data_IF_532247975127
#
_entry.id   IF_532247975127
#
_cell.length_a   1.000
_cell.length_b   1.000
_cell.length_c   1.000
_cell.angle_alpha   90.00
_cell.angle_beta   90.00
_cell.angle_gamma   90.00
#
_symmetry.space_group_name_H-M   'P 1'
#
loop_
_entity.id
_entity.type
_entity.pdbx_description
1 polymer ?
#
# COMPACT_ATOMS: atom_id res chain seq x y z
N UNK A 1 -25.48 3.27 37.77
CA UNK A 1 -25.86 1.71 37.40
C UNK A 1 -25.56 1.49 38.71
N UNK A 2 -26.43 0.38 39.68
CA UNK A 2 -25.82 -0.38 40.26
C UNK A 2 -24.44 -1.62 40.02
N UNK A 3 -24.10 -1.91 41.37
CA UNK A 3 -22.70 -2.45 40.83
C UNK A 3 -22.72 -3.67 40.32
N UNK A 4 -23.74 -4.75 40.52
CA UNK A 4 -23.87 -6.14 40.05
C UNK A 4 -23.64 -5.57 38.12
N UNK A 5 -24.56 -4.99 37.73
CA UNK A 5 -25.10 -4.28 36.54
C UNK A 5 -23.80 -3.93 35.68
N UNK A 6 -22.67 -3.24 36.24
CA UNK A 6 -21.66 -2.63 36.09
C UNK A 6 -20.41 -3.82 35.89
N UNK A 7 -20.68 -4.49 37.01
CA UNK A 7 -19.88 -6.03 36.81
C UNK A 7 -20.42 -6.61 35.62
N UNK A 8 -20.93 -7.04 35.64
CA UNK A 8 -21.98 -8.16 34.43
C UNK A 8 -21.72 -8.00 32.97
N UNK A 9 -22.21 -6.52 32.69
CA UNK A 9 -21.61 -5.85 31.64
C UNK A 9 -20.03 -5.54 31.19
N UNK A 10 -19.44 -5.58 32.56
CA UNK A 10 -18.00 -5.13 31.92
C UNK A 10 -17.62 -6.88 31.64
N UNK A 11 -17.84 -8.36 32.23
CA UNK A 11 -18.02 -9.14 31.96
C UNK A 11 -18.20 -9.87 30.45
N UNK A 12 -19.74 -9.03 29.94
CA UNK A 12 -19.81 -9.93 28.81
C UNK A 12 -19.18 -8.65 27.96
N UNK A 13 -18.71 -7.60 27.85
CA UNK A 13 -17.90 -6.67 26.78
C UNK A 13 -16.34 -6.96 26.85
N UNK A 14 -15.67 -7.43 27.87
CA UNK A 14 -14.52 -8.15 28.04
C UNK A 14 -14.72 -9.71 27.13
N UNK A 15 -15.58 -10.19 27.18
CA UNK A 15 -15.81 -11.72 26.40
C UNK A 15 -15.79 -11.36 24.91
N UNK A 16 -16.97 -10.36 24.55
CA UNK A 16 -16.68 -9.66 23.32
C UNK A 16 -15.40 -9.13 22.20
N UNK A 17 -14.62 -8.28 23.50
CA UNK A 17 -13.37 -7.85 23.21
C UNK A 17 -12.17 -9.32 22.97
N UNK A 18 -12.07 -10.13 23.92
CA UNK A 18 -11.29 -11.42 24.01
C UNK A 18 -11.85 -12.70 22.43
N UNK A 19 -12.94 -12.78 22.35
CA UNK A 19 -13.41 -13.31 21.09
C UNK A 19 -13.28 -12.59 19.64
N UNK A 20 -13.44 -11.18 19.47
CA UNK A 20 -13.15 -10.57 18.40
C UNK A 20 -11.63 -10.27 17.80
N UNK A 21 -10.44 -10.20 19.24
CA UNK A 21 -9.46 -10.06 19.03
C UNK A 21 -8.45 -11.24 18.59
N UNK A 22 -9.18 -12.75 19.16
CA UNK A 22 -8.86 -14.06 18.50
C UNK A 22 -9.33 -14.04 17.23
N UNK A 23 -10.37 -13.79 16.82
CA UNK A 23 -10.85 -13.90 15.43
C UNK A 23 -10.24 -12.73 14.77
N UNK A 24 -9.89 -11.51 15.16
CA UNK A 24 -9.21 -10.49 14.73
C UNK A 24 -7.76 -10.98 14.60
N UNK A 25 -6.71 -11.89 14.97
CA UNK A 25 -5.76 -12.73 14.80
C UNK A 25 -5.72 -13.50 13.45
N UNK A 26 -6.46 -14.37 14.12
CA UNK A 26 -6.71 -15.50 12.99
C UNK A 26 -7.18 -15.34 11.76
N UNK A 27 -8.18 -14.59 11.25
CA UNK A 27 -8.50 -14.63 10.14
C UNK A 27 -8.34 -13.24 9.17
N UNK A 28 -8.51 -13.60 8.12
CA UNK A 28 -8.36 -12.12 7.08
C UNK A 28 -9.15 -10.85 7.66
N UNK A 29 -8.83 -9.43 7.70
CA UNK A 29 -9.43 -8.40 8.16
C UNK A 29 -10.55 -8.44 7.49
N UNK A 30 -11.44 -8.03 8.29
CA UNK A 30 -12.63 -7.48 7.99
C UNK A 30 -12.99 -6.67 8.98
N UNK A 31 -13.57 -5.73 8.38
CA UNK A 31 -14.26 -4.18 8.90
C UNK A 31 -15.09 -4.55 9.96
N UNK A 32 -15.91 -5.44 10.00
CA UNK A 32 -17.35 -5.57 10.75
C UNK A 32 -16.58 -6.15 12.14
N UNK A 33 -14.96 -7.25 11.98
CA UNK A 33 -14.85 -7.77 13.53
C UNK A 33 -13.88 -6.23 14.00
N UNK A 34 -13.23 -6.08 13.24
CA UNK A 34 -12.46 -4.71 13.58
C UNK A 34 -13.52 -3.86 14.69
N UNK A 35 -14.32 -3.38 13.81
CA UNK A 35 -15.48 -2.10 14.13
C UNK A 35 -16.11 -2.81 14.98
N UNK A 36 -16.63 -3.71 15.29
CA UNK A 36 -16.89 -4.51 16.62
C UNK A 36 -16.23 -4.46 18.32
N UNK A 37 -14.69 -4.74 17.99
CA UNK A 37 -14.06 -4.54 18.50
C UNK A 37 -13.81 -3.39 18.90
N UNK A 38 -13.25 -2.65 18.30
CA UNK A 38 -12.98 -1.03 19.04
C UNK A 38 -14.19 -0.37 19.20
N UNK A 39 -15.38 -0.62 18.92
CA UNK A 39 -16.58 -0.18 19.53
C UNK A 39 -16.83 -0.61 20.80
N UNK A 40 -16.83 -1.68 20.80
CA UNK A 40 -17.24 -2.30 22.13
C UNK A 40 -15.57 -2.18 23.18
N UNK A 41 -14.43 -1.99 22.96
CA UNK A 41 -13.40 -1.24 23.72
C UNK A 41 -13.46 0.05 24.15
N UNK A 42 -14.04 1.00 23.03
CA UNK A 42 -14.90 2.66 23.90
C UNK A 42 -15.85 2.43 25.29
N UNK A 43 -16.38 1.20 24.92
CA UNK A 43 -17.71 1.15 25.94
C UNK A 43 -17.01 0.49 27.19
N UNK A 44 -16.13 -0.65 26.92
CA UNK A 44 -15.63 -1.29 28.00
C UNK A 44 -14.36 -0.30 28.67
N UNK A 45 -13.86 0.54 28.14
CA UNK A 45 -13.17 1.38 29.05
C UNK A 45 -13.92 2.16 29.69
N UNK A 46 -15.72 3.01 29.34
CA UNK A 46 -16.28 3.18 30.13
C UNK A 46 -16.97 2.77 31.24
N UNK A 47 -17.11 1.23 31.25
CA UNK A 47 -17.56 0.54 32.06
C UNK A 47 -16.41 0.14 33.30
N UNK A 48 -15.17 0.34 32.79
CA UNK A 48 -13.76 -0.29 33.59
C UNK A 48 -14.00 1.37 34.35
N UNK A 49 -14.16 2.39 33.97
CA UNK A 49 -14.15 3.67 34.79
C UNK A 49 -15.25 3.44 35.67
N UNK A 50 -16.45 3.15 35.51
CA UNK A 50 -17.75 3.26 36.74
C UNK A 50 -17.41 2.33 37.47
N UNK A 51 -16.46 0.83 37.02
CA UNK A 51 -16.58 0.12 37.56
C UNK A 51 -15.29 0.14 38.91
N UNK A 52 -14.61 1.55 38.54
CA UNK A 52 -13.40 1.50 39.39
C UNK A 52 -14.16 2.79 40.19
N UNK A 53 -14.25 3.56 39.99
CA UNK A 53 -15.44 4.55 40.89
C UNK A 53 -16.44 4.12 41.60
N UNK A 54 -17.20 2.64 41.33
CA UNK A 54 -18.00 2.00 42.49
C UNK A 54 -16.65 1.37 43.38
N UNK A 55 -15.73 0.97 43.18
CA UNK A 55 -14.89 0.22 44.06
C UNK A 55 -13.62 1.49 44.36
N UNK A 56 -13.50 2.19 44.52
CA UNK A 56 -12.65 3.44 44.76
C UNK A 56 -11.75 2.91 46.01
N UNK A 57 -12.36 2.99 47.31
CA UNK A 57 -12.12 2.33 48.85
C UNK A 57 -11.12 1.27 48.33
N UNK A 58 -11.56 0.26 48.32
CA UNK A 58 -10.24 -0.94 47.67
C UNK A 58 -9.42 -0.59 47.25
N UNK A 59 -9.97 -0.47 45.80
CA UNK A 59 -8.81 0.24 44.98
C UNK A 59 -7.92 1.50 45.69
N UNK A 60 -7.49 2.15 45.97
CA UNK A 60 -6.99 3.27 46.78
C UNK A 60 -6.57 2.31 48.05
N UNK A 61 -6.15 1.24 48.42
CA UNK A 61 -6.02 0.37 49.31
C UNK A 61 -5.38 -0.74 48.50
N UNK A 62 -4.88 -0.84 47.70
CA UNK A 62 -4.29 -1.62 46.74
C UNK A 62 -2.86 -0.96 45.50
N UNK A 63 -3.30 0.42 45.75
CA UNK A 63 -2.35 1.38 45.29
C UNK A 63 -1.18 2.07 46.12
N UNK A 64 -1.44 1.58 47.49
CA UNK A 64 -0.49 1.81 48.43
C UNK A 64 0.51 0.40 48.38
N UNK A 65 0.20 -0.48 47.99
CA UNK A 65 1.16 -1.80 47.94
C UNK A 65 2.39 -1.44 46.98
N UNK A 66 4.02 -2.01 47.27
CA UNK A 66 4.67 -1.93 46.48
C UNK A 66 4.45 -2.84 45.66
N UNK A 67 3.77 -3.44 45.52
CA UNK A 67 2.70 -5.04 43.93
C UNK A 67 1.95 -3.84 43.00
N UNK A 68 1.81 -2.07 43.12
CA UNK A 68 1.53 -1.75 42.43
C UNK A 68 2.44 -1.42 41.65
N UNK A 69 3.64 -0.73 42.01
CA UNK A 69 4.78 -0.48 41.10
C UNK A 69 5.32 -1.58 40.56
N UNK A 70 5.09 -2.93 41.12
CA UNK A 70 5.91 -3.98 40.20
C UNK A 70 5.33 -4.48 39.09
N UNK A 71 3.61 -4.19 38.89
CA UNK A 71 2.81 -4.24 38.13
C UNK A 71 2.45 -2.93 37.41
N UNK A 72 2.77 -0.99 37.69
CA UNK A 72 2.98 -0.35 36.69
C UNK A 72 4.73 -0.59 35.86
N UNK A 73 5.59 -0.91 35.99
CA UNK A 73 6.99 -1.35 35.83
C UNK A 73 6.72 -2.54 34.50
N UNK A 74 5.93 -3.90 35.17
CA UNK A 74 5.62 -4.88 34.03
C UNK A 74 4.83 -4.25 32.52
N UNK A 75 3.85 -3.14 33.11
CA UNK A 75 2.75 -3.08 32.25
C UNK A 75 3.82 -1.88 30.97
N UNK A 76 4.55 -0.86 31.94
CA UNK A 76 5.75 0.04 30.78
C UNK A 76 6.26 -1.03 30.07
N UNK A 77 6.96 -1.86 30.84
CA UNK A 77 8.24 -2.78 29.73
C UNK A 77 7.52 -3.87 28.59
N UNK A 78 6.33 -4.27 29.22
CA UNK A 78 5.38 -4.95 27.99
C UNK A 78 5.19 -3.97 26.57
N UNK A 79 4.51 -2.86 27.29
CA UNK A 79 4.14 -1.64 26.25
C UNK A 79 5.51 -1.31 25.16
N UNK A 80 6.48 -0.72 26.16
CA UNK A 80 7.73 -0.45 25.28
C UNK A 80 8.31 -1.85 24.12
N UNK A 81 8.42 -3.34 24.58
CA UNK A 81 8.66 -4.23 24.36
C UNK A 81 7.93 -4.30 22.82
N UNK A 82 6.51 -4.38 22.42
CA UNK A 82 5.70 -4.46 21.95
C UNK A 82 5.97 -3.24 20.93
N UNK A 83 5.91 -2.19 21.75
CA UNK A 83 6.31 -0.68 20.73
C UNK A 83 7.71 -1.08 19.78
N UNK A 84 8.68 -1.37 19.91
CA UNK A 84 10.22 -1.15 19.87
C UNK A 84 9.88 -2.41 18.71
N UNK A 85 8.95 -3.49 18.57
CA UNK A 85 8.90 -4.70 17.69
C UNK A 85 10.26 -5.58 17.45
N UNK A 86 10.77 -6.06 18.87
CA UNK A 86 12.08 -6.46 18.12
C UNK A 86 11.61 -8.10 17.62
N UNK A 87 13.06 -8.92 16.68
CA UNK A 87 12.56 -9.83 16.62
C UNK A 87 11.30 -10.84 16.80
N UNK A 88 11.50 -11.19 18.19
CA UNK A 88 10.68 -12.00 18.78
C UNK A 88 9.03 -11.77 18.51
N UNK A 89 8.83 -10.47 18.88
CA UNK A 89 7.45 -9.73 18.80
C UNK A 89 7.31 -9.53 17.00
N UNK A 90 8.10 -9.72 16.32
CA UNK A 90 7.77 -9.49 14.55
C UNK A 90 7.37 -11.13 13.98
N UNK A 91 7.83 -11.85 14.72
CA UNK A 91 7.65 -13.54 14.64
C UNK A 91 6.48 -13.73 15.39
N UNK A 92 5.94 -13.29 16.38
CA UNK A 92 4.38 -13.61 16.88
C UNK A 92 3.26 -13.28 15.71
N UNK A 93 3.73 -11.38 15.58
CA UNK A 93 3.06 -11.29 14.53
C UNK A 93 2.47 -11.44 13.21
N UNK A 94 3.54 -11.51 12.46
CA UNK A 94 3.61 -13.31 11.68
C UNK A 94 2.98 -13.74 11.34
N UNK A 95 2.61 -14.45 12.35
CA UNK A 95 1.45 -15.41 12.68
C UNK A 95 0.15 -15.00 12.29
N UNK A 96 -0.52 -13.73 12.57
CA UNK A 96 -1.60 -12.88 12.16
C UNK A 96 -1.98 -13.22 10.93
N UNK A 97 -2.74 -14.13 10.56
CA UNK A 97 -3.88 -13.63 9.47
C UNK A 97 -4.61 -12.19 9.31
N UNK A 98 -4.99 -11.47 10.02
CA UNK A 98 -4.91 -9.97 10.01
C UNK A 98 -3.80 -9.12 9.12
N UNK A 99 -3.86 -8.83 8.29
CA UNK A 99 -2.85 -8.10 7.35
C UNK A 99 -3.60 -6.70 7.21
N UNK A 100 -4.55 -6.28 8.38
CA UNK A 100 -5.11 -4.73 8.11
C UNK A 100 -5.74 -4.71 6.63
N UNK A 101 -6.48 -3.45 6.60
CA UNK A 101 -7.07 -3.50 5.69
C UNK A 101 -6.58 -3.02 4.18
N UNK A 102 -4.79 -3.39 4.53
CA UNK A 102 -4.17 -3.04 3.50
C UNK A 102 -4.60 -3.56 1.86
N UNK A 103 -4.91 -1.91 1.62
CA UNK A 103 -5.59 -2.16 -0.06
C UNK A 103 -4.51 -2.65 -0.96
N UNK A 104 -3.25 -2.65 -0.45
CA UNK A 104 -2.22 -3.89 -1.27
C UNK A 104 -1.54 -4.41 -0.64
N UNK A 105 -0.37 -5.63 -1.47
CA UNK A 105 0.36 -6.66 -0.79
C UNK A 105 1.39 -6.60 -1.55
N UNK A 106 2.48 -6.56 -1.18
CA UNK A 106 3.09 -7.00 -2.29
C UNK A 106 3.98 -8.30 -1.87
N UNK A 107 4.22 -9.36 -2.53
CA UNK A 107 4.91 -10.91 -2.06
C UNK A 107 5.97 -11.01 -2.94
N UNK A 108 7.37 -11.42 -2.45
CA UNK A 108 8.15 -11.90 -3.35
C UNK A 108 8.26 -13.44 -3.17
N UNK A 109 8.52 -13.86 -3.72
CA UNK A 109 8.61 -15.39 -4.00
C UNK A 109 9.99 -15.75 -4.89
N UNK A 110 9.99 -17.04 -4.66
CA UNK A 110 11.16 -17.58 -5.36
C UNK A 110 10.93 -18.04 -7.37
N UNK A 111 9.70 -17.91 -7.64
CA UNK A 111 9.37 -17.66 -8.86
C UNK A 111 9.03 -16.28 -9.15
N UNK A 112 9.35 -15.13 -8.22
CA UNK A 112 8.75 -13.80 -8.86
C UNK A 112 8.35 -13.21 -7.99
N UNK A 113 7.52 -12.61 -8.40
CA UNK A 113 6.90 -10.98 -7.53
C UNK A 113 5.58 -11.36 -7.84
N UNK A 114 4.36 -11.27 -6.42
CA UNK A 114 2.77 -11.14 -6.57
C UNK A 114 2.76 -9.51 -6.19
N UNK A 115 1.69 -8.72 -6.51
CA UNK A 115 1.25 -7.67 -6.19
C UNK A 115 -0.04 -7.41 -6.36
N UNK A 116 -0.74 -7.47 -5.08
CA UNK A 116 -2.22 -7.42 -5.15
C UNK A 116 -3.12 -5.79 -4.86
N UNK A 117 -3.90 -5.50 -5.26
CA UNK A 117 -4.42 -4.15 -5.26
C UNK A 117 -5.97 -4.61 -4.89
N UNK A 118 -6.36 -4.10 -3.90
CA UNK A 118 -7.76 -4.27 -3.92
C UNK A 118 -8.84 -3.44 -3.14
N UNK A 119 -9.20 -1.82 -4.08
CA UNK A 119 -9.43 -0.63 -3.69
C UNK A 119 -11.07 -0.63 -3.36
N UNK A 120 -11.31 -1.81 -3.50
CA UNK A 120 -12.97 -2.18 -3.19
C UNK A 120 -13.61 -3.62 -2.97
N UNK A 121 -14.63 -3.71 -2.24
CA UNK A 121 -14.86 -5.36 -1.92
C UNK A 121 -15.18 -5.91 -3.86
N UNK A 122 -15.19 -5.51 -4.38
CA UNK A 122 -15.43 -5.84 -6.05
C UNK A 122 -14.57 -5.80 -7.33
N UNK A 123 -13.40 -5.25 -6.55
CA UNK A 123 -12.48 -4.87 -7.22
C UNK A 123 -11.19 -5.25 -7.24
N UNK A 124 -10.54 -6.48 -7.81
CA UNK A 124 -9.26 -6.80 -7.59
C UNK A 124 -7.71 -6.77 -8.97
N UNK A 125 -7.31 -6.14 -8.49
CA UNK A 125 -6.06 -6.46 -9.42
C UNK A 125 -4.77 -7.31 -8.68
N UNK A 126 -4.22 -8.15 -9.68
CA UNK A 126 -3.12 -8.74 -9.06
C UNK A 126 -1.99 -8.83 -10.36
N UNK A 127 -0.89 -8.08 -9.86
CA UNK A 127 0.28 -8.26 -10.50
C UNK A 127 1.02 -9.59 -10.67
N UNK A 128 0.62 -10.23 -11.97
CA UNK A 128 1.90 -11.69 -11.54
C UNK A 128 3.53 -11.09 -12.36
N UNK A 129 4.60 -10.87 -11.62
CA UNK A 129 5.58 -10.79 -12.30
C UNK A 129 6.61 -12.20 -12.72
N UNK A 130 6.56 -13.06 -13.77
CA UNK A 130 7.32 -14.55 -13.15
C UNK A 130 9.07 -14.19 -13.34
N UNK A 131 9.88 -14.34 -12.35
CA UNK A 131 11.08 -14.58 -12.13
C UNK A 131 11.49 -14.94 -13.70
N UNK A 132 12.67 -14.52 -14.41
CA UNK A 132 13.46 -14.61 -15.79
C UNK A 132 14.68 -15.16 -15.36
N UNK A 133 15.83 -15.56 -15.58
CA UNK A 133 16.72 -16.79 -15.74
C UNK A 133 17.58 -15.80 -15.11
N UNK A 134 18.35 -14.21 -15.11
CA UNK A 134 18.77 -13.62 -13.85
C UNK A 134 18.11 -13.08 -12.67
N UNK A 135 16.87 -13.52 -12.05
CA UNK A 135 16.10 -13.14 -11.07
C UNK A 135 16.62 -13.92 -10.12
N UNK A 136 17.36 -13.10 -9.05
CA UNK A 136 18.17 -13.62 -8.18
C UNK A 136 17.23 -13.04 -6.54
N UNK A 137 16.49 -14.12 -5.73
CA UNK A 137 15.56 -13.76 -4.70
C UNK A 137 16.51 -13.71 -3.67
N UNK A 138 17.66 -13.84 -3.31
CA UNK A 138 18.47 -13.31 -2.10
C UNK A 138 19.03 -11.87 -2.46
N UNK A 139 18.83 -11.80 -3.28
CA UNK A 139 19.32 -9.99 -4.04
C UNK A 139 18.17 -9.22 -5.08
N UNK A 140 16.79 -9.42 -4.83
CA UNK A 140 15.77 -9.18 -5.48
C UNK A 140 16.17 -7.67 -6.11
N UNK A 141 15.86 -7.27 -7.51
CA UNK A 141 16.07 -6.32 -7.91
C UNK A 141 14.96 -4.97 -7.22
N UNK A 142 15.17 -3.97 -7.92
CA UNK A 142 14.64 -3.16 -7.51
C UNK A 142 13.20 -2.70 -8.30
N UNK A 143 12.24 -2.30 -8.02
CA UNK A 143 11.29 -1.98 -8.74
C UNK A 143 9.68 -0.94 -7.77
N UNK A 144 9.20 -0.52 -9.06
CA UNK A 144 8.02 0.78 -8.57
C UNK A 144 7.22 -0.13 -9.73
N UNK A 145 6.20 0.67 -9.17
CA UNK A 145 4.74 -0.14 -10.05
C UNK A 145 3.89 1.29 -9.36
N UNK A 146 3.21 1.57 -10.54
CA UNK A 146 2.47 2.93 -10.91
C UNK A 146 1.25 3.04 -11.95
N UNK A 147 0.23 3.83 -12.01
CA UNK A 147 -0.31 4.25 -12.89
C UNK A 147 -0.81 5.42 -13.75
N UNK A 148 -1.00 5.55 -14.64
CA UNK A 148 -0.98 6.48 -15.59
C UNK A 148 -1.96 7.07 -16.21
N UNK A 149 -2.55 8.00 -16.41
CA UNK A 149 -3.41 8.59 -17.18
C UNK A 149 -3.41 8.17 -19.11
N UNK A 150 -4.28 8.73 -20.30
CA UNK A 150 -4.44 8.03 -21.39
C UNK A 150 -2.93 9.32 -21.47
N UNK A 151 -2.18 10.86 -20.71
CA UNK A 151 -1.73 11.64 -21.51
C UNK A 151 -0.32 11.35 -20.90
N UNK A 152 0.33 10.15 -20.34
CA UNK A 152 0.96 9.52 -19.33
C UNK A 152 1.98 10.15 -18.41
N UNK A 153 0.18 11.26 -17.80
CA UNK A 153 0.49 11.86 -16.02
C UNK A 153 0.76 10.68 -15.16
N UNK A 154 1.19 11.00 -13.97
CA UNK A 154 1.46 10.06 -13.09
C UNK A 154 -0.10 10.21 -12.43
N UNK A 155 -0.83 8.88 -12.04
CA UNK A 155 -2.12 9.06 -11.13
C UNK A 155 -1.87 8.91 -9.78
N UNK A 156 -0.86 7.28 -9.78
CA UNK A 156 -1.09 6.81 -8.44
C UNK A 156 0.27 5.86 -8.47
N UNK A 157 1.27 6.24 -7.24
CA UNK A 157 2.39 5.05 -7.10
C UNK A 157 1.51 3.81 -6.03
N UNK A 158 1.62 2.22 -6.90
CA UNK A 158 1.26 1.66 -6.20
C UNK A 158 1.74 0.60 -4.80
N UNK A 159 3.58 0.93 -5.86
CA UNK A 159 4.76 0.50 -5.06
C UNK A 159 5.83 1.29 -5.16
N UNK A 160 6.05 1.81 -4.25
CA UNK A 160 7.53 2.54 -4.50
C UNK A 160 8.54 1.72 -3.90
N UNK A 161 10.34 1.96 -4.27
CA UNK A 161 11.39 1.96 -4.18
C UNK A 161 11.83 2.10 -2.29
N UNK A 162 12.40 1.11 -2.17
CA UNK A 162 13.05 1.94 -0.99
C UNK A 162 13.50 3.07 -0.86
N UNK A 163 13.91 4.17 -0.62
CA UNK A 163 14.43 5.35 -0.73
C UNK A 163 15.51 5.33 -0.97
N UNK A 164 16.52 4.78 -0.35
CA UNK A 164 17.97 5.03 -1.52
C UNK A 164 18.35 3.82 -2.49
N UNK A 165 17.38 3.64 -2.82
CA UNK A 165 17.24 2.75 -4.18
C UNK A 165 16.05 3.83 -5.48
N UNK A 166 15.73 4.66 -5.04
CA UNK A 166 14.69 5.40 -5.92
C UNK A 166 16.23 5.76 -7.07
N UNK A 167 17.09 6.54 -7.08
CA UNK A 167 18.15 7.22 -8.12
C UNK A 167 18.36 6.17 -9.21
N UNK A 168 18.26 4.59 -8.50
CA UNK A 168 17.88 3.56 -9.73
C UNK A 168 16.73 3.04 -10.64
N UNK A 169 15.29 3.99 -10.52
CA UNK A 169 13.86 4.08 -11.20
C UNK A 169 14.38 5.33 -11.34
N UNK A 170 14.96 5.99 -12.61
CA UNK A 170 15.07 7.52 -12.40
C UNK A 170 14.11 7.77 -13.31
N UNK A 171 12.76 6.57 -14.44
CA UNK A 171 11.79 6.96 -14.91
C UNK A 171 10.68 7.72 -13.82
N UNK A 172 9.99 6.51 -13.09
CA UNK A 172 9.15 6.12 -12.20
C UNK A 172 9.36 7.83 -10.79
N UNK A 173 10.81 8.06 -10.82
CA UNK A 173 10.97 9.09 -10.03
C UNK A 173 10.74 10.42 -10.54
N UNK A 174 11.14 10.76 -11.80
CA UNK A 174 10.52 11.67 -12.73
C UNK A 174 9.72 12.07 -12.88
N UNK A 175 8.17 10.98 -13.25
CA UNK A 175 7.04 10.85 -13.41
C UNK A 175 6.52 11.26 -12.08
N UNK A 176 6.67 10.90 -10.86
CA UNK A 176 6.13 11.25 -9.77
C UNK A 176 6.61 12.47 -9.30
N UNK A 177 7.66 12.79 -9.50
CA UNK A 177 8.00 14.48 -9.31
C UNK A 177 7.22 15.26 -10.16
N UNK A 178 7.34 15.13 -11.16
CA UNK A 178 6.40 16.16 -11.73
C UNK A 178 4.86 16.11 -11.93
N UNK A 179 4.20 15.21 -11.26
CA UNK A 179 3.10 14.87 -10.72
C UNK A 179 2.68 15.98 -9.21
N UNK A 180 3.78 15.60 -8.58
CA UNK A 180 4.06 16.28 -7.06
C UNK A 180 3.52 17.75 -7.48
N UNK A 181 5.08 17.99 -8.39
CA UNK A 181 5.02 19.83 -8.68
C UNK A 181 3.82 20.18 -9.23
N UNK A 182 2.89 19.25 -10.07
CA UNK A 182 1.63 19.96 -10.73
C UNK A 182 0.78 19.70 -9.28
N UNK A 183 0.68 19.24 -8.78
CA UNK A 183 -0.38 18.86 -7.83
C UNK A 183 -0.51 20.38 -6.78
N UNK A 184 0.65 20.72 -6.51
CA UNK A 184 1.55 21.56 -5.53
C UNK A 184 0.84 23.02 -6.07
N UNK A 185 1.40 22.99 -7.40
CA UNK A 185 0.75 24.38 -8.31
C UNK A 185 -0.47 24.54 -8.32
N UNK A 186 -1.40 23.42 -8.35
CA UNK A 186 -2.67 23.10 -8.69
C UNK A 186 -3.47 23.65 -7.31
N UNK A 187 -2.75 23.67 -6.44
CA UNK A 187 -2.93 23.39 -5.09
C UNK A 187 -2.53 25.14 -4.59
N UNK A 188 -1.93 25.39 -4.83
CA UNK A 188 -1.21 26.97 -4.55
C UNK A 188 -2.53 27.75 -5.83
N UNK A 189 -2.70 27.52 -6.98
CA UNK A 189 -4.02 28.44 -7.67
C UNK A 189 -5.16 28.47 -7.37
N UNK A 190 -5.29 27.72 -6.39
CA UNK A 190 -7.00 27.88 -5.81
C UNK A 190 -6.70 29.16 -4.43
N UNK A 191 -7.52 30.27 -4.81
CA UNK A 191 -7.78 31.15 -4.12
C UNK A 191 -8.55 30.83 -3.28
N UNK A 192 -8.75 31.56 -1.83
CA UNK A 192 -9.20 30.80 -0.88
C UNK A 192 -10.80 31.07 -0.77
N UNK A 193 -11.59 31.69 -1.60
CA UNK A 193 -12.57 32.40 -1.63
C UNK A 193 -13.77 32.38 -3.07
N UNK A 194 -13.24 31.37 -4.20
CA UNK A 194 -13.89 30.87 -5.11
C UNK A 194 -14.49 29.66 -5.31
N UNK A 195 -15.44 28.77 -4.84
CA UNK A 195 -15.92 27.82 -5.57
C UNK A 195 -16.30 28.08 -6.36
N UNK A 196 -15.43 28.28 -7.92
CA UNK A 196 -15.24 28.20 -9.14
C UNK A 196 -15.87 26.92 -9.22
N UNK A 197 -17.40 26.83 -9.78
CA UNK A 197 -17.87 25.37 -10.57
C UNK A 197 -18.22 25.10 -11.95
N UNK A 198 -17.12 25.34 -12.91
CA UNK A 198 -16.51 25.86 -14.31
C UNK A 198 -15.13 25.43 -14.63
N UNK A 199 -14.91 25.57 -13.83
CA UNK A 199 -12.66 24.98 -14.13
C UNK A 199 -12.79 23.52 -13.34
N UNK A 200 -13.75 22.49 -13.37
CA UNK A 200 -13.25 21.26 -13.16
C UNK A 200 -12.60 20.64 -14.20
N UNK A 201 -11.55 20.22 -13.80
CA UNK A 201 -10.66 19.32 -15.05
C UNK A 201 -10.98 18.33 -15.77
N UNK A 202 -11.12 18.72 -17.12
CA UNK A 202 -11.42 18.08 -18.18
C UNK A 202 -11.33 16.55 -18.35
N UNK A 203 -12.36 15.75 -18.03
CA UNK A 203 -12.29 14.23 -17.79
C UNK A 203 -10.81 13.52 -17.80
N UNK A 204 -9.86 14.00 -19.09
CA UNK A 204 -8.75 13.05 -18.99
C UNK A 204 -7.60 13.90 -18.62
N UNK A 205 -8.33 14.82 -17.40
CA UNK A 205 -6.59 15.24 -16.57
C UNK A 205 -6.96 15.15 -15.18
N UNK A 206 -8.14 14.49 -14.79
CA UNK A 206 -8.14 13.72 -13.09
C UNK A 206 -7.12 13.47 -12.73
N UNK A 207 -6.33 13.45 -11.63
CA UNK A 207 -5.48 12.92 -10.60
C UNK A 207 -5.79 11.93 -9.50
N UNK A 208 -7.23 11.93 -9.75
CA UNK A 208 -7.76 10.63 -8.67
C UNK A 208 -7.88 9.36 -9.02
N UNK A 209 -7.36 8.93 -8.56
CA UNK A 209 -7.36 7.24 -8.75
C UNK A 209 -8.55 6.13 -8.90
N UNK A 210 -9.51 7.15 -8.36
CA UNK A 210 -10.98 6.63 -8.11
C UNK A 210 -11.44 6.67 -9.50
N UNK A 211 -11.08 8.07 -10.36
CA UNK A 211 -11.80 7.97 -11.48
C UNK A 211 -11.25 7.33 -12.70
N UNK A 212 -10.34 5.97 -12.53
CA UNK A 212 -9.99 5.97 -13.38
C UNK A 212 -10.50 4.43 -13.16
N UNK A 213 -10.02 3.47 -12.13
CA UNK A 213 -10.15 2.34 -11.77
C UNK A 213 -11.51 2.18 -10.62
N UNK A 214 -12.22 3.08 -10.76
CA UNK A 214 -13.84 2.96 -9.88
C UNK A 214 -14.34 4.14 -10.41
N UNK A 215 -14.52 4.38 -11.71
CA UNK A 215 -15.02 5.26 -12.24
C UNK A 215 -16.55 5.73 -11.34
N UNK A 216 -16.74 7.40 -11.06
CA UNK A 216 -18.34 7.36 -10.49
C UNK A 216 -19.11 7.30 -11.49
N UNK A 217 -18.67 7.56 -12.36
CA UNK A 217 -19.60 7.82 -13.62
C UNK A 217 -19.01 6.57 -15.16
N UNK A 218 -19.79 5.03 -14.31
CA UNK A 218 -19.66 3.99 -15.01
C UNK A 218 -20.01 4.05 -16.92
N UNK A 219 -20.82 5.13 -17.62
CA UNK A 219 -21.15 5.40 -18.65
C UNK A 219 -19.94 5.73 -19.50
N UNK A 220 -19.31 6.59 -18.79
CA UNK A 220 -18.01 7.38 -19.60
C UNK A 220 -16.02 6.36 -18.99
N UNK A 221 -16.22 5.36 -19.17
CA UNK A 221 -15.41 5.22 -18.51
C UNK A 221 -13.45 5.90 -18.91
N UNK A 222 -12.75 5.97 -17.98
CA UNK A 222 -11.44 6.48 -18.85
C UNK A 222 -10.39 5.59 -18.65
N UNK A 223 -9.96 5.09 -19.65
CA UNK A 223 -8.54 4.07 -20.09
C UNK A 223 -7.67 4.32 -18.93
N UNK A 224 -6.76 4.16 -18.49
CA UNK A 224 -5.55 4.34 -17.98
C UNK A 224 -4.67 3.02 -17.85
N UNK A 225 -2.77 3.17 -17.68
CA UNK A 225 -2.08 2.58 -18.15
C UNK A 225 -1.19 1.94 -16.40
N UNK A 226 -0.79 0.70 -16.43
CA UNK A 226 -0.51 0.06 -15.22
C UNK A 226 1.24 0.23 -16.14
N UNK A 227 2.18 0.58 -15.40
CA UNK A 227 3.91 0.79 -15.31
C UNK A 227 4.38 0.25 -14.67
N UNK A 228 5.72 -1.27 -14.81
CA UNK A 228 6.25 -1.37 -14.31
C UNK A 228 7.89 -0.65 -13.82
N UNK A 229 8.55 -0.51 -13.85
CA UNK A 229 10.20 0.16 -13.77
C UNK A 229 11.20 -1.49 -12.36
N UNK A 230 11.88 -1.74 -13.57
CA UNK A 230 12.60 -2.58 -12.98
C UNK A 230 13.71 -2.17 -13.50
N UNK A 231 15.13 -2.88 -11.95
CA UNK A 231 16.29 -2.54 -12.58
C UNK A 231 16.85 -3.65 -10.85
N UNK A 232 18.33 -4.03 -11.66
CA UNK A 232 19.07 -5.32 -10.81
C UNK A 232 20.51 -3.97 -10.83
N UNK A 233 21.17 -4.23 -9.50
CA UNK A 233 21.83 -3.24 -9.14
C UNK A 233 23.42 -3.82 -9.45
N UNK A 234 24.70 -3.04 -9.92
CA UNK A 234 25.59 -3.71 -10.25
C UNK A 234 25.73 -5.30 -11.23
N UNK A 235 24.98 -4.82 -12.69
CA UNK A 235 24.59 -5.79 -13.73
C UNK A 235 25.32 -5.00 -14.63
N UNK A 236 26.58 -5.39 -15.13
CA UNK A 236 27.10 -4.87 -15.53
C UNK A 236 27.27 -5.05 -17.02
N UNK A 237 27.82 -5.10 -18.11
CA UNK A 237 28.32 -5.94 -19.67
C UNK A 237 29.04 -4.98 -20.05
N UNK A 238 29.08 -5.06 -21.14
CA UNK A 238 30.67 -4.83 -22.43
C UNK A 238 29.89 -3.11 -22.91
N UNK A 239 28.74 -2.82 -22.79
CA UNK A 239 27.91 -1.50 -23.24
C UNK A 239 27.63 -0.64 -22.12
N UNK A 240 27.47 -0.86 -20.88
CA UNK A 240 27.25 -0.28 -19.78
C UNK A 240 27.77 -0.47 -18.56
N UNK A 241 28.32 0.24 -17.95
CA UNK A 241 29.06 -0.15 -16.51
C UNK A 241 27.92 -0.56 -15.70
N UNK A 242 26.61 -0.34 -15.50
CA UNK A 242 25.54 -0.98 -15.16
C UNK A 242 24.43 -0.69 -15.73
N UNK A 243 23.50 -2.11 -16.48
CA UNK A 243 22.38 -2.07 -17.61
C UNK A 243 21.26 -0.97 -16.94
N UNK A 244 21.14 -0.17 -17.35
CA UNK A 244 19.69 0.52 -16.99
C UNK A 244 18.33 0.00 -16.90
N UNK A 245 17.46 0.35 -15.84
CA UNK A 245 16.36 -0.44 -15.37
C UNK A 245 15.68 -0.26 -16.58
N UNK A 246 14.85 -1.47 -16.73
CA UNK A 246 13.23 -1.53 -17.72
C UNK A 246 12.09 -0.89 -17.76
N UNK A 247 11.13 -0.44 -18.71
CA UNK A 247 9.84 0.12 -18.37
C UNK A 247 8.69 -1.32 -19.11
N UNK A 248 7.97 -1.79 -18.46
CA UNK A 248 6.92 -2.46 -18.73
C UNK A 248 5.46 -2.07 -19.00
N UNK A 249 4.79 -2.06 -19.81
CA UNK A 249 3.23 -1.23 -19.27
C UNK A 249 2.60 -2.33 -19.79
N UNK A 250 0.47 -1.98 -19.34
CA UNK A 250 -0.06 -2.30 -19.89
C UNK A 250 -1.00 -1.10 -20.16
N UNK A 251 -1.78 -1.49 -21.02
CA UNK A 251 -3.40 -0.32 -21.24
C UNK A 251 -4.49 -0.77 -21.00
N UNK A 252 -5.03 -0.21 -20.12
CA UNK A 252 -6.11 -0.88 -19.40
C UNK A 252 -7.74 -0.36 -19.94
N UNK A 253 -8.27 -0.66 -20.97
CA UNK A 253 -9.64 -0.43 -21.38
C UNK A 253 -10.76 -0.73 -20.14
N UNK A 254 -11.31 0.10 -19.72
CA UNK A 254 -12.86 0.25 -19.05
C UNK A 254 -13.94 -0.05 -19.91
N UNK A 255 -13.45 0.51 -21.05
CA UNK A 255 -14.88 0.27 -22.21
C UNK A 255 -15.41 -1.41 -22.06
N UNK A 256 -13.89 -2.19 -23.03
CA UNK A 256 -13.50 -3.28 -23.09
C UNK A 256 -13.21 -4.15 -22.30
N UNK A 257 -13.85 -4.38 -21.00
CA UNK A 257 -12.93 -5.08 -19.88
C UNK A 257 -12.18 -6.20 -20.13
N UNK A 258 -10.96 -6.31 -20.08
CA UNK A 258 -10.26 -7.95 -19.99
C UNK A 258 -10.18 -8.32 -18.64
N UNK A 259 -10.06 -9.62 -18.77
CA UNK A 259 -9.36 -10.34 -16.99
C UNK A 259 -8.27 -10.23 -17.22
N UNK A 260 -7.14 -10.86 -18.14
CA UNK A 260 -5.96 -11.27 -18.15
C UNK A 260 -5.35 -10.56 -19.40
N UNK A 261 -4.54 -9.54 -19.12
CA UNK A 261 -3.37 -8.72 -19.51
C UNK A 261 -2.18 -8.64 -19.68
N UNK A 262 -1.10 -8.90 -20.92
CA UNK A 262 0.19 -9.02 -20.96
C UNK A 262 0.79 -7.82 -20.79
N UNK A 263 1.49 -7.70 -19.75
CA UNK A 263 2.62 -6.13 -20.19
C UNK A 263 3.83 -6.30 -21.24
N UNK A 264 4.01 -5.20 -21.58
CA UNK A 264 4.73 -5.51 -22.82
C UNK A 264 5.49 -4.21 -22.59
N UNK A 265 7.26 -4.73 -22.99
CA UNK A 265 8.30 -3.82 -22.35
C UNK A 265 8.23 -2.17 -23.50
N UNK A 266 8.48 -1.18 -22.89
CA UNK A 266 8.20 -0.34 -23.29
C UNK A 266 9.56 0.93 -23.90
N UNK A 267 10.99 0.05 -22.89
CA UNK A 267 11.85 0.98 -23.34
C UNK A 267 12.22 0.97 -22.04
N UNK A 268 13.76 1.46 -22.26
CA UNK A 268 14.73 1.80 -20.95
C UNK A 268 14.79 3.54 -21.12
N UNK A 269 14.72 3.66 -19.74
CA UNK A 269 14.65 5.01 -19.67
C UNK A 269 16.19 6.07 -19.79
N UNK A 270 15.98 6.94 -20.63
CA UNK A 270 17.42 7.76 -21.01
C UNK A 270 16.73 9.24 -21.00
N UNK A 271 18.11 10.09 -19.53
CA UNK A 271 18.05 11.27 -19.73
C UNK A 271 17.89 11.96 -21.11
N UNK A 272 17.15 12.94 -21.36
CA UNK A 272 17.41 14.03 -22.30
C UNK A 272 18.49 15.03 -22.41
N UNK A 273 19.02 15.51 -22.96
CA UNK A 273 20.41 16.71 -22.01
C UNK A 273 19.95 17.89 -22.93
N UNK A 274 18.73 18.30 -22.81
CA UNK A 274 18.45 19.42 -23.47
C UNK A 274 18.45 20.64 -22.51
N UNK A 275 19.09 21.52 -22.25
CA UNK A 275 19.68 22.70 -21.73
C UNK A 275 18.15 23.30 -21.23
N UNK A 276 18.12 23.30 -19.56
CA UNK A 276 17.10 24.11 -19.06
C UNK A 276 16.09 23.13 -18.72
N UNK A 277 15.71 22.08 -19.46
CA UNK A 277 14.58 20.88 -18.63
C UNK A 277 14.92 19.58 -18.61
N UNK A 278 14.58 18.81 -17.42
CA UNK A 278 14.65 17.73 -16.95
C UNK A 278 13.95 16.66 -18.06
N UNK A 279 13.83 16.04 -18.76
CA UNK A 279 13.31 14.81 -19.48
C UNK A 279 13.99 13.74 -19.54
N UNK A 280 13.03 12.72 -19.02
CA UNK A 280 13.24 11.21 -19.16
C UNK A 280 12.56 10.30 -20.41
N UNK A 281 13.10 10.01 -21.17
CA UNK A 281 12.06 9.12 -22.14
C UNK A 281 12.42 8.08 -22.13
N UNK A 282 11.72 6.74 -23.25
CA UNK A 282 12.03 5.36 -23.08
C UNK A 282 12.64 5.66 -24.40
N UNK A 283 13.89 4.76 -24.60
CA UNK A 283 14.42 4.23 -25.79
C UNK A 283 14.06 2.70 -25.89
N UNK A 284 13.72 2.52 -27.77
CA UNK A 284 14.13 1.09 -27.32
C UNK A 284 15.36 0.32 -27.17
N UNK A 285 15.00 -0.86 -26.21
CA UNK A 285 15.80 -1.91 -26.02
C UNK A 285 16.25 -2.75 -27.49
N UNK A 286 17.68 -3.25 -27.55
CA UNK A 286 18.56 -3.18 -28.10
C UNK A 286 19.34 -4.86 -27.91
N UNK A 287 20.16 -5.22 -28.69
CA UNK A 287 21.25 -5.99 -28.15
C UNK A 287 22.37 -5.78 -27.55
N UNK A 288 22.43 -4.67 -27.04
CA UNK A 288 23.16 -4.09 -25.66
C UNK A 288 22.29 -4.78 -24.41
N UNK A 289 21.42 -4.68 -24.50
CA UNK A 289 20.96 -5.40 -23.24
C UNK A 289 20.65 -6.61 -22.82
N UNK A 290 21.68 -7.11 -21.99
CA UNK A 290 21.61 -9.39 -21.87
C UNK A 290 21.13 -9.60 -20.71
N UNK A 291 21.56 -9.40 -18.89
CA UNK A 291 20.97 -9.84 -17.94
C UNK A 291 20.40 -9.45 -17.57
N UNK A 292 19.69 -7.76 -17.87
CA UNK A 292 18.41 -6.85 -17.51
C UNK A 292 17.55 -7.53 -18.22
N UNK A 293 17.62 -7.87 -19.35
CA UNK A 293 15.97 -8.24 -20.46
C UNK A 293 15.65 -9.40 -19.40
N UNK A 294 16.51 -10.32 -19.16
CA UNK A 294 16.19 -11.88 -18.75
C UNK A 294 15.89 -11.73 -16.79
N UNK A 295 15.56 -10.76 -16.52
CA UNK A 295 15.29 -10.29 -15.16
C UNK A 295 13.50 -10.76 -15.01
N UNK A 296 12.78 -10.43 -15.91
CA UNK A 296 11.84 -11.04 -16.38
C UNK A 296 11.04 -11.89 -16.98
N UNK A 297 10.94 -13.12 -16.67
CA UNK A 297 10.04 -14.05 -17.98
C UNK A 297 8.72 -13.45 -18.66
N UNK A 298 7.68 -13.50 -17.98
CA UNK A 298 6.42 -12.69 -18.47
C UNK A 298 6.01 -11.73 -16.92
N UNK A 299 5.48 -10.89 -17.29
CA UNK A 299 4.23 -9.97 -16.35
C UNK A 299 2.70 -10.22 -16.39
N UNK A 300 2.39 -10.62 -15.82
CA UNK A 300 0.59 -10.77 -16.10
C UNK A 300 -0.28 -9.72 -15.16
N UNK A 301 -1.40 -8.78 -15.75
CA UNK A 301 -2.47 -8.26 -14.63
C UNK A 301 -3.26 -9.02 -15.06
N UNK A 302 -4.10 -9.08 -13.86
CA UNK A 302 -5.11 -9.89 -13.78
C UNK A 302 -6.82 -9.21 -13.25
N UNK A 303 -7.86 -8.52 -13.32
CA UNK A 303 -8.52 -7.56 -12.73
C UNK A 303 -9.76 -8.51 -12.91
N UNK A 304 -9.96 -8.94 -11.60
CA UNK A 304 -11.72 -9.05 -11.40
C UNK A 304 -12.29 -7.79 -10.90
N UNK A 305 -13.50 -7.91 -11.52
CA UNK A 305 -14.47 -7.04 -11.39
C UNK A 305 -15.77 -7.73 -10.87
N UNK A 306 -16.47 -7.63 -10.26
CA UNK A 306 -17.07 -8.49 -9.89
C UNK A 306 -18.74 -6.89 -9.93
N UNK A 307 -19.46 -7.51 -10.63
CA UNK A 307 -21.10 -6.49 -10.32
C UNK A 307 -21.38 -6.51 -8.99
N UNK A 308 -21.67 -4.58 -8.55
CA UNK A 308 -22.01 -4.58 -7.41
C UNK A 308 -23.17 -5.62 -6.51
#
# INVERSE_FOLDING_TARGET
MKRPAVTLLAALTFTVLAVTGVVAFVRPFSIKVVGLHALTGFAFMALVAAHAANNIRPLKGHLRLKLAWACLGLVTITSVVIWLQPRPVKSLLRLSANTGPALDRFEVKDDGIVYHYSPAPNYRMILTIRAGANYVPENPPHLAIWLENQGAYHIKTLHAPAPEHADRLPFWRFKREGWEEAKAEAAAAKPADEVDAISGATPNGSFDPADYILPADPDNPMPYRLLIEIDQPGDANAFFGDQPSLVYTVEIDNVVPTTFQVLEISGYPKRDEQPGKEAWELYYVDDQFTTAWELIDSALLTIDRRAP
#
